data_IF_012486068420
#
_entry.id   IF_012486068420
#
_cell.length_a   1.000
_cell.length_b   1.000
_cell.length_c   1.000
_cell.angle_alpha   90.00
_cell.angle_beta   90.00
_cell.angle_gamma   90.00
#
_symmetry.space_group_name_H-M   'P 1'
#
loop_
_entity.id
_entity.type
_entity.pdbx_description
1 polymer ?
#
# COMPACT_ATOMS: atom_id res chain seq x y z
N UNK A 1 -11.65 22.81 -3.90
CA UNK A 1 -10.27 22.60 -3.98
C UNK A 1 -10.01 21.57 -4.44
N UNK A 2 -8.81 22.15 -4.85
CA UNK A 2 -7.97 21.26 -5.96
C UNK A 2 -7.73 19.85 -5.07
N UNK A 3 -8.27 19.48 -5.18
CA UNK A 3 -8.86 18.44 -4.68
C UNK A 3 -8.07 17.29 -4.71
N UNK A 4 -7.98 16.37 -3.96
CA UNK A 4 -7.46 14.87 -3.67
C UNK A 4 -7.83 14.30 -5.23
N UNK A 5 -8.69 14.70 -5.96
CA UNK A 5 -9.16 14.00 -7.03
C UNK A 5 -8.01 15.03 -8.15
N UNK A 6 -8.04 15.90 -8.10
CA UNK A 6 -6.46 16.27 -9.08
C UNK A 6 -5.54 15.78 -8.76
N UNK A 7 -5.10 15.69 -7.60
CA UNK A 7 -3.72 15.41 -7.02
C UNK A 7 -3.75 14.03 -7.38
N UNK A 8 -5.16 12.78 -7.40
CA UNK A 8 -4.27 11.40 -8.02
C UNK A 8 -4.80 11.40 -9.48
N UNK A 9 -4.77 12.48 -10.21
CA UNK A 9 -4.96 12.45 -11.38
C UNK A 9 -3.28 12.79 -11.71
N UNK A 10 -2.52 13.54 -10.83
CA UNK A 10 -1.13 13.83 -11.42
C UNK A 10 -0.37 12.57 -10.88
N UNK A 11 -1.00 12.12 -10.11
CA UNK A 11 0.07 10.81 -10.26
C UNK A 11 -0.67 9.91 -10.93
N UNK A 12 -1.80 9.48 -11.25
CA UNK A 12 -2.08 9.10 -12.71
C UNK A 12 -1.59 9.11 -13.88
N UNK A 13 -0.82 10.36 -13.76
CA UNK A 13 -0.20 10.98 -15.14
C UNK A 13 0.93 10.99 -14.81
N UNK A 14 1.62 10.35 -13.63
CA UNK A 14 2.85 10.26 -12.65
C UNK A 14 3.25 11.46 -12.92
N UNK A 15 2.83 13.00 -13.01
CA UNK A 15 3.05 14.31 -12.75
C UNK A 15 2.79 14.78 -10.73
N UNK A 16 3.08 13.95 -9.93
CA UNK A 16 3.09 13.45 -9.11
C UNK A 16 4.03 14.43 -8.41
N UNK A 17 4.06 15.32 -7.43
CA UNK A 17 4.80 16.17 -6.37
C UNK A 17 6.19 15.09 -5.78
N UNK A 18 7.02 15.55 -6.11
CA UNK A 18 7.93 14.77 -4.70
C UNK A 18 7.76 14.22 -3.59
N UNK A 19 6.79 15.24 -2.71
CA UNK A 19 6.61 14.40 -1.52
C UNK A 19 5.48 13.43 -1.71
N UNK A 20 4.49 13.18 -2.14
CA UNK A 20 4.18 12.52 -2.77
C UNK A 20 4.57 10.99 -3.52
N UNK A 21 5.47 11.54 -4.01
CA UNK A 21 6.35 10.30 -4.43
C UNK A 21 7.34 9.75 -3.13
N UNK A 22 7.49 10.29 -2.74
CA UNK A 22 8.37 9.45 -1.72
C UNK A 22 7.44 8.97 -0.53
N UNK A 23 6.74 9.59 -0.25
CA UNK A 23 5.59 9.22 0.40
C UNK A 23 5.02 7.62 0.42
N UNK A 24 4.67 7.49 -1.03
CA UNK A 24 4.23 6.36 -2.00
C UNK A 24 5.89 5.49 -2.06
N UNK A 25 6.40 5.50 -2.32
CA UNK A 25 7.62 5.01 -2.33
C UNK A 25 8.33 4.36 -0.88
N UNK A 26 7.74 4.96 0.13
CA UNK A 26 8.01 4.55 1.31
C UNK A 26 7.02 3.42 1.84
N UNK A 27 6.13 3.79 1.22
CA UNK A 27 4.71 2.56 1.81
C UNK A 27 5.27 1.04 0.76
N UNK A 28 6.11 1.63 -0.20
CA UNK A 28 6.17 0.33 -1.23
C UNK A 28 7.29 -0.54 -0.74
N UNK A 29 8.60 0.44 -0.15
CA UNK A 29 9.39 0.23 0.51
C UNK A 29 9.66 -1.08 1.78
N UNK A 30 7.90 -0.34 2.10
CA UNK A 30 8.38 -1.32 4.12
C UNK A 30 7.72 -2.52 3.59
N UNK A 31 6.32 -2.69 2.41
CA UNK A 31 5.51 -3.86 2.24
C UNK A 31 6.17 -5.19 1.16
N UNK A 32 7.21 -4.34 0.41
CA UNK A 32 7.77 -5.27 -0.56
C UNK A 32 8.81 -5.86 0.17
N UNK A 33 9.27 -7.05 0.36
CA UNK A 33 10.19 -8.37 1.02
C UNK A 33 11.43 -8.19 -0.03
N UNK A 34 10.45 -8.73 -1.33
CA UNK A 34 11.44 -8.81 -2.66
C UNK A 34 11.28 -7.54 -3.56
N UNK A 35 12.47 -6.76 -4.00
CA UNK A 35 12.60 -5.82 -5.18
C UNK A 35 11.35 -6.18 -5.95
N UNK A 36 12.11 -7.21 -6.44
CA UNK A 36 10.65 -7.21 -8.22
C UNK A 36 9.63 -7.34 -8.30
N UNK A 37 8.84 -7.21 -6.65
CA UNK A 37 7.61 -6.95 -6.32
C UNK A 37 7.30 -5.82 -6.42
N UNK A 38 8.07 -4.89 -6.19
CA UNK A 38 7.77 -2.82 -5.93
C UNK A 38 7.13 -2.75 -6.99
N UNK A 39 7.10 -2.70 -8.41
CA UNK A 39 6.69 -2.18 -9.26
C UNK A 39 5.24 -2.54 -8.98
N UNK A 40 4.84 -3.78 -8.87
CA UNK A 40 3.37 -4.22 -8.93
C UNK A 40 2.59 -3.73 -7.73
N UNK A 41 3.50 -3.87 -6.54
CA UNK A 41 2.78 -3.18 -5.26
C UNK A 41 2.38 -1.73 -5.42
N UNK A 42 3.46 -1.27 -6.25
CA UNK A 42 3.33 0.06 -6.55
C UNK A 42 2.13 0.47 -7.36
N UNK A 43 1.79 -0.62 -8.09
CA UNK A 43 0.51 -0.28 -8.89
C UNK A 43 -0.49 -0.50 -8.51
N UNK A 44 -0.25 -2.01 -7.61
CA UNK A 44 -2.38 -1.78 -6.67
C UNK A 44 -2.39 -0.62 -6.02
N UNK A 45 -1.39 -0.10 -5.57
CA UNK A 45 -1.05 1.47 -4.28
C UNK A 45 -2.22 2.39 -5.23
N UNK A 46 -1.13 2.37 -6.61
CA UNK A 46 -1.91 3.78 -7.50
C UNK A 46 -3.03 3.36 -7.83
N UNK A 47 -3.63 2.26 -8.38
CA UNK A 47 -4.82 1.74 -8.54
C UNK A 47 -5.81 1.96 -7.53
N UNK A 48 -5.19 1.93 -6.46
CA UNK A 48 -6.55 2.27 -5.15
C UNK A 48 -6.68 3.35 -4.78
N UNK A 49 -5.93 4.61 -5.37
CA UNK A 49 -5.94 5.65 -5.42
C UNK A 49 -6.97 6.24 -6.35
N UNK A 50 -6.87 5.65 -7.61
CA UNK A 50 -7.15 5.81 -8.96
C UNK A 50 -8.91 6.08 -8.15
N UNK A 51 -9.28 4.97 -7.62
CA UNK A 51 -10.52 4.48 -7.31
C UNK A 51 -11.33 4.53 -5.75
N UNK A 52 -10.27 5.71 -5.41
CA UNK A 52 -10.56 6.12 -4.40
C UNK A 52 -10.67 4.98 -2.84
N UNK A 53 -9.69 3.30 -3.20
CA UNK A 53 -10.14 2.86 -2.28
C UNK A 53 -8.81 2.92 -0.88
N UNK A 54 -9.63 3.23 -0.24
CA UNK A 54 -8.44 2.89 0.93
C UNK A 54 -7.24 2.07 0.85
N UNK A 55 -6.12 2.42 0.85
CA UNK A 55 -4.13 2.00 0.76
C UNK A 55 -4.75 0.54 1.92
N UNK A 56 -5.15 0.41 3.04
CA UNK A 56 -4.75 -0.26 3.90
C UNK A 56 -4.11 -0.75 4.08
N UNK A 57 -2.65 -0.54 4.44
CA UNK A 57 -1.03 -0.48 4.81
C UNK A 57 -1.19 -1.25 6.17
N UNK A 58 -0.89 -2.31 6.30
CA UNK A 58 -0.47 -2.94 7.89
C UNK A 58 0.72 -1.72 8.19
N UNK A 59 1.68 -1.49 7.59
CA UNK A 59 3.03 -0.69 7.72
C UNK A 59 2.60 0.55 8.38
N UNK A 60 1.52 1.05 7.95
CA UNK A 60 1.04 2.49 8.65
C UNK A 60 0.64 2.36 9.86
N UNK A 61 0.34 1.29 10.40
CA UNK A 61 -0.29 0.59 11.75
C UNK A 61 1.07 0.55 12.27
N UNK A 62 2.27 -0.36 11.75
CA UNK A 62 3.97 -0.60 12.35
C UNK A 62 4.00 1.09 13.10
N UNK A 63 4.34 1.74 11.72
CA UNK A 63 4.63 3.25 12.05
C UNK A 63 3.71 3.70 13.51
N UNK A 64 2.45 3.82 13.09
CA UNK A 64 1.73 4.49 14.47
C UNK A 64 1.92 3.88 16.14
N UNK A 65 2.21 2.38 15.58
CA UNK A 65 2.87 1.65 16.74
C UNK A 65 3.75 2.03 17.49
N UNK A 66 4.90 2.83 16.50
CA UNK A 66 6.14 2.69 16.64
C UNK A 66 7.08 1.41 17.04
N UNK A 67 6.50 0.17 16.44
CA UNK A 67 6.67 -1.21 17.22
C UNK A 67 6.64 -2.45 16.01
N UNK A 68 7.47 -3.05 15.56
CA UNK A 68 7.46 -4.48 14.56
C UNK A 68 6.04 -5.28 15.01
N UNK A 69 5.45 -5.58 15.37
CA UNK A 69 4.09 -5.84 15.99
C UNK A 69 3.79 -7.07 15.23
N UNK A 70 4.19 -8.61 15.52
CA UNK A 70 3.45 -9.93 14.33
C UNK A 70 2.74 -10.01 14.02
N UNK A 71 1.18 -9.28 14.50
CA UNK A 71 0.37 -9.61 13.97
C UNK A 71 -0.50 -8.63 13.98
N UNK A 72 -1.26 -7.64 13.08
CA UNK A 72 -2.03 -6.63 13.28
C UNK A 72 -3.67 -6.77 13.61
N UNK A 73 -3.91 -6.61 14.13
CA UNK A 73 -5.51 -6.95 15.36
C UNK A 73 -6.43 -6.10 13.92
N UNK A 74 -7.87 -6.52 14.17
CA UNK A 74 -9.04 -5.96 13.81
C UNK A 74 -9.00 -4.46 14.41
N UNK A 75 -8.34 -4.10 16.42
CA UNK A 75 -8.58 -3.25 16.77
C UNK A 75 -7.42 -2.57 16.43
N UNK A 76 -6.27 -2.91 16.22
CA UNK A 76 -5.17 -2.20 15.72
C UNK A 76 -5.72 -1.37 14.33
N UNK A 77 -6.67 -1.81 13.41
CA UNK A 77 -7.05 -0.96 12.42
C UNK A 77 -7.57 -0.41 12.35
N UNK A 78 -8.41 0.33 13.87
CA UNK A 78 -9.58 0.86 14.55
C UNK A 78 -8.76 2.02 14.70
N UNK A 79 -7.57 2.39 15.19
CA UNK A 79 -6.83 3.48 15.75
C UNK A 79 -7.20 4.92 14.72
N UNK A 80 -7.53 5.43 15.83
CA UNK A 80 -7.93 7.00 15.49
C UNK A 80 -6.38 7.64 14.92
N UNK A 81 -5.71 7.86 13.63
CA UNK A 81 -4.67 8.03 13.68
C UNK A 81 -4.66 8.95 12.11
N UNK A 82 -4.35 9.94 11.98
CA UNK A 82 -4.01 10.50 10.59
C UNK A 82 -2.95 9.36 9.42
N UNK A 83 -2.39 8.78 9.60
CA UNK A 83 -0.95 7.80 9.59
C UNK A 83 -2.17 6.47 9.02
N UNK A 84 -3.44 6.44 10.03
CA UNK A 84 -3.75 5.23 9.56
C UNK A 84 -4.43 4.98 8.18
N UNK A 85 -4.16 4.17 7.21
CA UNK A 85 -4.65 4.28 5.94
C UNK A 85 -5.72 3.16 6.17
N UNK A 86 -5.75 2.38 6.87
CA UNK A 86 -7.20 1.86 7.27
C UNK A 86 -8.91 2.80 7.27
N UNK A 87 -8.58 3.90 8.05
CA UNK A 87 -9.09 4.51 8.62
C UNK A 87 -9.84 6.27 7.27
N UNK A 88 -8.21 6.12 6.60
CA UNK A 88 -8.47 7.66 5.87
C UNK A 88 -7.81 7.11 4.62
N UNK A 89 -8.68 7.34 3.49
CA UNK A 89 -8.31 7.36 1.97
C UNK A 89 -7.47 7.95 1.50
N UNK A 90 -6.72 7.81 0.92
CA UNK A 90 -5.07 8.10 0.52
C UNK A 90 -4.13 7.95 0.84
N UNK A 91 -3.00 9.05 0.57
CA UNK A 91 -1.67 8.83 1.09
C UNK A 91 -1.26 9.68 2.87
N UNK A 92 -0.73 8.31 3.27
CA UNK A 92 -0.71 9.59 4.71
C UNK A 92 -0.49 10.81 4.72
N UNK A 93 -0.39 11.35 5.74
CA UNK A 93 0.51 12.90 5.79
C UNK A 93 1.75 12.96 5.47
N UNK A 94 2.71 11.98 5.80
CA UNK A 94 4.18 12.20 5.44
C UNK A 94 4.53 10.37 5.15
N UNK A 95 6.13 10.39 4.76
CA UNK A 95 6.61 9.43 4.70
C UNK A 95 6.79 8.09 6.06
N UNK A 96 6.49 7.15 5.90
CA UNK A 96 7.00 6.63 6.89
C UNK A 96 8.25 5.73 7.25
N UNK A 97 8.54 5.79 5.85
CA UNK A 97 10.36 5.41 5.99
C UNK A 97 10.84 6.11 5.25
N UNK A 98 12.25 5.94 5.25
CA UNK A 98 13.42 6.45 3.79
C UNK A 98 13.32 5.96 2.47
N UNK A 99 12.66 6.05 1.57
CA UNK A 99 12.83 4.52 0.83
C UNK A 99 13.91 4.83 -0.10
N UNK A 100 14.79 3.30 -0.57
CA UNK A 100 15.67 3.56 -1.19
C UNK A 100 15.34 3.82 -2.94
N UNK A 101 16.33 3.88 -3.58
CA UNK A 101 15.77 4.21 -5.15
C UNK A 101 15.07 3.28 -5.83
N UNK A 102 15.22 2.09 -5.45
CA UNK A 102 14.67 0.67 -6.16
C UNK A 102 12.80 1.23 -6.31
N UNK A 103 12.46 1.67 -5.01
CA UNK A 103 10.91 1.96 -4.63
C UNK A 103 10.76 3.27 -5.08
N UNK A 104 11.81 4.05 -5.52
CA UNK A 104 11.46 4.95 -5.97
C UNK A 104 11.14 5.09 -7.61
N UNK A 105 11.76 4.16 -7.91
CA UNK A 105 12.11 3.91 -9.47
C UNK A 105 10.60 3.07 -9.44
N UNK A 106 10.13 2.36 -9.19
CA UNK A 106 9.03 1.37 -8.57
C UNK A 106 7.83 2.01 -8.61
N UNK A 107 7.87 3.08 -8.22
CA UNK A 107 6.81 4.49 -8.31
C UNK A 107 6.58 5.07 -9.40
N UNK A 108 7.59 5.72 -9.74
CA UNK A 108 7.76 6.15 -11.17
C UNK A 108 7.92 5.19 -12.27
N UNK A 109 7.89 4.13 -12.22
CA UNK A 109 7.24 2.96 -13.40
C UNK A 109 7.00 2.21 -12.98
N UNK A 110 5.54 2.22 -12.11
CA UNK A 110 4.84 0.67 -11.78
C UNK A 110 4.54 -0.11 -12.73
N UNK A 111 4.28 -1.25 -12.49
CA UNK A 111 3.31 -1.89 -13.31
C UNK A 111 2.16 -1.76 -13.28
N UNK A 112 1.71 -1.78 -14.47
CA UNK A 112 0.29 -1.44 -14.66
C UNK A 112 -0.63 -3.08 -14.45
N UNK A 113 -1.84 -2.81 -13.52
CA UNK A 113 -2.39 -3.49 -12.95
C UNK A 113 -4.09 -3.54 -12.41
N UNK A 114 -4.85 -4.48 -12.63
CA UNK A 114 -5.96 -4.89 -12.20
C UNK A 114 -6.26 -5.08 -10.81
N UNK A 115 -5.23 -5.31 -10.52
CA UNK A 115 -4.97 -5.96 -9.09
C UNK A 115 -5.45 -5.10 -8.31
N UNK A 116 -6.07 -5.29 -7.19
CA UNK A 116 -6.56 -4.49 -5.99
C UNK A 116 -6.07 -5.14 -4.56
N UNK A 117 -5.68 -6.03 -4.10
CA UNK A 117 -5.49 -7.11 -3.28
C UNK A 117 -4.08 -7.37 -3.20
N UNK A 118 -3.81 -8.02 -2.43
CA UNK A 118 -1.83 -8.84 -1.92
C UNK A 118 -2.45 -9.04 -0.88
N UNK A 119 -1.80 -10.56 -0.60
CA UNK A 119 -1.18 -10.77 0.71
C UNK A 119 -0.17 -11.66 0.79
N UNK A 120 0.53 -11.28 1.79
CA UNK A 120 1.68 -12.27 2.14
C UNK A 120 1.86 -13.65 2.02
N UNK A 121 2.77 -14.39 1.40
CA UNK A 121 2.98 -15.47 1.47
C UNK A 121 4.24 -16.07 2.64
N UNK A 122 4.00 -17.06 2.81
CA UNK A 122 5.22 -17.84 4.16
C UNK A 122 7.01 -17.75 3.64
N UNK A 123 6.64 -17.52 2.50
CA UNK A 123 8.45 -17.36 1.81
C UNK A 123 8.73 -15.09 1.60
N UNK A 124 7.50 -15.04 1.63
CA UNK A 124 7.56 -13.36 1.79
C UNK A 124 7.19 -12.67 0.39
N UNK A 125 7.25 -13.41 -0.52
CA UNK A 125 6.17 -13.42 -1.76
C UNK A 125 4.72 -12.81 -1.50
N UNK A 126 4.29 -11.93 -2.31
CA UNK A 126 3.17 -11.58 -2.29
C UNK A 126 2.34 -12.30 -3.43
N UNK A 127 0.99 -12.95 -3.40
CA UNK A 127 -0.45 -13.23 -3.78
C UNK A 127 -0.97 -12.23 -4.62
N UNK A 128 -1.00 -11.34 -5.83
CA UNK A 128 -1.87 -10.48 -6.34
C UNK A 128 -3.41 -11.34 -6.34
N UNK A 129 -4.56 -10.29 -6.03
CA UNK A 129 -5.92 -10.75 -6.76
C UNK A 129 -6.36 -9.68 -7.09
N UNK A 130 -7.74 -9.69 -7.62
CA UNK A 130 -8.34 -8.72 -8.35
C UNK A 130 -9.56 -7.92 -7.78
N UNK A 131 -10.16 -9.42 -7.20
CA UNK A 131 -11.11 -9.03 -6.27
C UNK A 131 -11.37 -9.45 -4.65
N UNK A 132 -12.11 -8.94 -3.96
CA UNK A 132 -12.01 -9.15 -2.38
C UNK A 132 -12.80 -10.50 -2.75
N UNK A 133 -13.45 -11.46 -2.70
CA UNK A 133 -13.52 -12.83 -2.86
C UNK A 133 -12.27 -13.50 -3.10
N UNK A 134 -11.56 -13.20 -4.43
CA UNK A 134 -10.46 -13.74 -4.41
C UNK A 134 -9.10 -14.04 -3.56
N UNK A 135 -9.41 -12.53 -2.78
CA UNK A 135 -8.71 -12.12 -1.78
C UNK A 135 -8.27 -12.76 -0.37
N UNK A 136 -10.24 -13.15 -0.24
CA UNK A 136 -10.05 -13.84 1.11
C UNK A 136 -10.07 -15.37 0.78
N UNK A 137 -10.09 -16.04 -0.28
CA UNK A 137 -9.57 -17.41 -0.63
C UNK A 137 -8.19 -17.47 -0.65
N UNK A 138 -7.56 -16.17 -0.93
CA UNK A 138 -5.94 -16.53 -0.84
C UNK A 138 -5.57 -16.51 0.26
N UNK A 139 -5.85 -15.84 1.31
CA UNK A 139 -5.77 -16.14 2.62
C UNK A 139 -5.86 -17.11 3.66
N UNK A 140 -7.19 -17.78 3.27
CA UNK A 140 -7.79 -18.72 3.23
C UNK A 140 -6.26 -20.18 2.97
N UNK A 141 -6.14 -19.91 1.67
CA UNK A 141 -5.12 -20.97 1.45
C UNK A 141 -3.97 -20.94 1.81
N UNK A 142 -3.59 -19.71 2.07
CA UNK A 142 -2.08 -19.59 2.64
C UNK A 142 -1.68 -19.71 4.41
N UNK A 143 -3.10 -19.31 4.67
CA UNK A 143 -3.20 -19.22 6.74
C UNK A 143 -4.10 -20.23 7.14
N UNK A 144 -4.86 -20.97 6.59
CA UNK A 144 -5.70 -21.58 6.80
C UNK A 144 -7.08 -21.04 7.41
N UNK A 145 -8.23 -21.86 7.64
CA UNK A 145 -9.87 -21.46 7.31
C UNK A 145 -9.47 -20.14 8.80
N UNK A 146 -10.24 -19.59 8.71
CA UNK A 146 -10.04 -18.09 9.95
C UNK A 146 -11.56 -18.57 10.41
#
# INVERSE_FOLDING_TARGET
>A
STSRRQRQMCIRDRKMSIRDLVNMAALVEMEAVFKEEQPRIAGVFLRRLEIYMPIQSDTTIQYILGTQKEEITIADTRIQNPYNTYQNPGLPPGPISSPGMSAIKAVLNPEKTEYLYFVAEKDGHHRFTKTYAEHLKAIEDIHGPQ
#
